data_IF_889390692111
#
_entry.id   IF_889390692111
#
_cell.length_a   1.000
_cell.length_b   1.000
_cell.length_c   1.000
_cell.angle_alpha   90.00
_cell.angle_beta   90.00
_cell.angle_gamma   90.00
#
_symmetry.space_group_name_H-M   'P 1'
#
loop_
_entity.id
_entity.type
_entity.pdbx_description
1 polymer ?
#
# COMPACT_ATOMS: atom_id res chain seq x y z
N UNK A 1 -11.14 -15.84 -11.45
CA UNK A 1 -10.91 -14.91 -12.88
C UNK A 1 -9.72 -15.25 -12.91
N UNK A 2 -8.99 -14.64 -14.63
CA UNK A 2 -7.87 -15.08 -15.23
C UNK A 2 -7.53 -14.00 -14.71
N UNK A 3 -5.96 -13.91 -14.51
CA UNK A 3 -5.87 -12.44 -13.45
C UNK A 3 -4.32 -12.17 -15.25
N UNK A 4 -4.55 -10.56 -15.33
CA UNK A 4 -3.69 -10.40 -16.54
C UNK A 4 -2.16 -10.48 -15.84
N UNK A 5 -1.42 -10.54 -16.34
CA UNK A 5 -0.22 -11.23 -16.61
C UNK A 5 1.34 -9.98 -15.68
N UNK A 6 1.04 -8.78 -15.87
CA UNK A 6 1.39 -7.72 -14.87
C UNK A 6 0.63 -7.59 -14.03
N UNK A 7 -0.23 -8.13 -13.14
CA UNK A 7 -0.26 -8.42 -12.03
C UNK A 7 0.38 -9.44 -10.87
N UNK A 8 1.41 -10.27 -12.20
CA UNK A 8 2.41 -11.28 -11.66
C UNK A 8 3.51 -10.45 -11.28
N UNK A 9 3.92 -9.39 -12.54
CA UNK A 9 4.77 -9.03 -11.98
C UNK A 9 4.65 -7.73 -11.66
N UNK A 10 4.62 -7.19 -10.44
CA UNK A 10 4.54 -5.84 -9.89
C UNK A 10 5.69 -4.94 -10.22
N UNK A 11 5.92 -3.63 -10.86
CA UNK A 11 6.81 -3.12 -11.36
C UNK A 11 7.87 -3.13 -10.23
N UNK A 12 8.91 -2.99 -10.67
CA UNK A 12 10.36 -3.09 -9.71
C UNK A 12 10.22 -2.16 -9.04
N UNK A 13 9.56 -0.56 -9.25
CA UNK A 13 9.59 0.58 -8.34
C UNK A 13 8.81 0.64 -7.23
N UNK A 14 7.44 -0.59 -7.44
CA UNK A 14 6.40 -0.59 -5.99
C UNK A 14 6.90 -1.93 -5.35
N UNK A 15 7.63 -1.26 -4.43
CA UNK A 15 7.93 -2.06 -2.91
C UNK A 15 7.02 -2.29 -2.28
N UNK A 16 7.02 -3.82 -2.22
CA UNK A 16 5.93 -4.26 -1.18
C UNK A 16 5.97 -3.90 0.63
N UNK A 17 4.76 -3.68 0.58
CA UNK A 17 4.68 -3.68 2.46
C UNK A 17 3.29 -4.86 2.98
N UNK A 18 2.93 -4.03 4.06
CA UNK A 18 1.74 -4.86 4.82
C UNK A 18 0.48 -5.11 3.76
N UNK A 19 -0.41 -6.17 4.70
CA UNK A 19 -1.89 -5.81 3.82
C UNK A 19 -2.43 -5.29 5.03
N UNK A 20 -3.85 -4.63 4.71
CA UNK A 20 -4.61 -4.62 6.18
C UNK A 20 -5.86 -4.64 5.14
N UNK A 21 -6.58 -5.76 5.96
CA UNK A 21 -7.79 -5.75 6.04
C UNK A 21 -9.01 -4.90 5.65
N UNK A 22 -10.18 -5.14 4.37
CA UNK A 22 -10.45 -3.50 3.94
C UNK A 22 -10.10 -2.92 3.01
N UNK A 23 -8.66 -2.51 2.78
CA UNK A 23 -7.90 -1.93 1.86
C UNK A 23 -7.12 -2.84 1.12
N UNK A 24 -6.44 -3.93 1.47
CA UNK A 24 -5.20 -5.04 0.68
C UNK A 24 -4.21 -4.94 0.53
N UNK A 25 -2.82 -5.29 -0.01
CA UNK A 25 -1.66 -5.78 -0.16
C UNK A 25 -0.98 -4.23 -0.39
N UNK A 26 -0.46 -3.57 0.42
CA UNK A 26 -0.14 -2.05 0.18
C UNK A 26 1.34 -2.43 -0.72
N UNK A 27 1.62 -1.85 -1.75
CA UNK A 27 3.08 -1.79 -2.40
C UNK A 27 3.40 0.21 -2.62
N UNK A 28 4.33 0.78 -1.98
CA UNK A 28 4.61 2.11 -1.63
C UNK A 28 5.69 2.04 -3.07
N UNK A 29 5.72 3.25 -3.87
CA UNK A 29 6.60 3.49 -4.20
C UNK A 29 8.23 4.16 -3.83
N UNK A 30 9.08 3.27 -4.46
CA UNK A 30 10.48 3.05 -3.79
C UNK A 30 10.88 3.60 -2.31
N UNK A 31 9.44 2.61 -1.50
CA UNK A 31 9.71 2.68 -0.06
C UNK A 31 10.31 1.47 0.36
N UNK A 32 11.83 1.95 1.34
CA UNK A 32 12.43 0.65 1.89
C UNK A 32 12.55 1.47 3.31
N UNK A 33 13.77 0.77 4.12
CA UNK A 33 14.20 1.00 5.21
C UNK A 33 15.45 2.46 5.21
N UNK A 34 15.98 2.35 3.58
CA UNK A 34 17.00 3.11 3.39
C UNK A 34 16.33 4.75 2.81
N UNK A 35 15.01 4.41 2.29
CA UNK A 35 14.41 5.72 1.37
C UNK A 35 14.34 7.08 2.32
N UNK A 36 15.12 8.08 1.92
CA UNK A 36 15.36 9.15 2.40
C UNK A 36 13.35 9.85 2.63
N UNK A 37 13.14 10.41 4.25
CA UNK A 37 12.09 10.47 4.04
C UNK A 37 11.87 11.94 3.36
N UNK A 38 12.69 12.93 3.20
CA UNK A 38 12.36 14.51 2.16
C UNK A 38 12.05 13.92 1.04
N UNK A 39 12.80 12.80 0.14
CA UNK A 39 12.32 11.87 -1.12
C UNK A 39 11.37 11.08 -1.28
N UNK A 40 10.43 11.12 0.04
CA UNK A 40 9.57 10.11 0.35
C UNK A 40 8.41 10.67 -0.36
N UNK A 41 7.62 9.93 -1.16
CA UNK A 41 6.76 10.39 -2.40
C UNK A 41 4.89 10.09 -1.82
N UNK A 42 5.16 8.75 -1.42
CA UNK A 42 3.80 8.02 -0.25
C UNK A 42 3.01 7.86 -1.65
N UNK A 43 2.97 7.58 -3.18
CA UNK A 43 2.54 6.88 -3.78
C UNK A 43 2.46 5.28 -3.42
N UNK A 44 1.00 4.88 -3.62
CA UNK A 44 0.90 3.46 -3.50
C UNK A 44 -0.38 2.91 -4.50
N UNK A 45 -0.35 1.16 -4.24
CA UNK A 45 -1.52 0.26 -4.71
C UNK A 45 -1.23 -0.51 -4.23
N UNK A 46 -2.65 -1.00 -3.74
CA UNK A 46 -3.30 -1.81 -2.92
C UNK A 46 -3.85 -3.01 -4.18
N UNK A 47 -3.72 -4.32 -3.86
CA UNK A 47 -3.95 -5.86 -3.93
C UNK A 47 -4.91 -6.53 -3.24
N UNK A 48 -5.66 -6.83 -3.82
CA UNK A 48 -6.73 -8.17 -3.03
C UNK A 48 -6.39 -9.55 -3.74
N UNK A 49 -5.65 -10.45 -2.94
CA UNK A 49 -5.18 -11.48 -3.33
C UNK A 49 -4.44 -11.50 -5.02
N UNK A 50 -3.99 -10.71 -5.04
CA UNK A 50 -2.78 -10.09 -6.14
C UNK A 50 -3.53 -9.75 -7.36
N UNK A 51 -4.59 -9.04 -7.19
CA UNK A 51 -4.99 -8.30 -8.28
C UNK A 51 -5.36 -7.20 -7.90
N UNK A 52 -4.67 -5.80 -8.52
CA UNK A 52 -5.10 -4.34 -8.32
C UNK A 52 -6.36 -4.24 -8.32
N UNK A 53 -6.42 -3.93 -6.26
CA UNK A 53 -8.13 -3.17 -6.00
C UNK A 53 -8.18 -2.20 -5.45
N UNK A 54 -6.90 -1.21 -5.43
CA UNK A 54 -6.82 0.03 -5.41
C UNK A 54 -5.42 1.05 -5.81
N UNK A 55 -5.31 2.61 -5.58
CA UNK A 55 -4.52 3.48 -5.55
C UNK A 55 -4.80 4.51 -5.15
N UNK A 56 -3.10 4.92 -4.42
CA UNK A 56 -3.82 5.86 -3.35
C UNK A 56 -2.15 6.79 -3.78
N UNK A 57 -2.38 8.03 -2.57
CA UNK A 57 -1.04 8.77 -2.19
C UNK A 57 -1.35 8.78 -0.71
N UNK A 58 -0.02 9.22 -0.19
CA UNK A 58 -0.13 9.32 1.19
C UNK A 58 1.03 10.46 1.40
N UNK A 59 0.54 11.76 2.40
CA UNK A 59 1.60 12.53 2.58
C UNK A 59 1.97 12.96 4.13
N UNK A 60 2.87 12.65 3.98
CA UNK A 60 3.28 13.45 5.77
C UNK A 60 3.00 14.40 6.28
N UNK A 61 1.91 15.20 7.19
CA UNK A 61 1.27 16.17 7.69
C UNK A 61 -0.17 15.57 7.29
N UNK A 62 -0.98 16.64 8.65
CA UNK A 62 -2.55 16.24 9.30
C UNK A 62 -3.08 17.15 8.57
N UNK A 63 -3.77 17.08 6.97
CA UNK A 63 -4.11 18.15 5.94
C UNK A 63 -6.16 17.98 6.52
N UNK A 64 -6.70 18.74 7.68
CA UNK A 64 -8.03 18.78 8.06
C UNK A 64 -8.69 19.27 6.70
N UNK A 65 -9.92 18.64 6.12
CA UNK A 65 -10.68 18.93 5.46
C UNK A 65 -11.60 20.15 6.02
N UNK A 66 -11.73 21.23 5.26
CA UNK A 66 -12.56 22.14 6.07
C UNK A 66 -14.25 21.89 5.61
N UNK A 67 -14.10 20.46 4.80
CA UNK A 67 -15.98 20.02 4.17
C UNK A 67 -16.00 19.20 5.27
N UNK A 68 -17.64 18.83 5.35
CA UNK A 68 -18.29 17.64 6.02
C UNK A 68 -17.56 16.38 5.83
N UNK A 69 -17.77 16.25 4.12
CA UNK A 69 -16.93 15.62 3.68
C UNK A 69 -15.30 15.24 3.08
N UNK A 70 -14.80 14.41 4.03
CA UNK A 70 -13.33 13.78 3.75
C UNK A 70 -13.23 13.03 2.95
N UNK A 71 -12.71 12.86 1.74
CA UNK A 71 -12.10 11.83 1.28
C UNK A 71 -10.46 11.26 1.67
N UNK A 72 -10.17 12.28 2.85
CA UNK A 72 -8.89 12.03 3.54
C UNK A 72 -9.56 10.78 4.25
N UNK A 73 -7.77 10.16 5.13
CA UNK A 73 -7.87 8.88 5.65
C UNK A 73 -6.59 9.25 6.30
N UNK A 74 -6.78 9.33 8.20
CA UNK A 74 -5.81 9.76 9.10
C UNK A 74 -5.72 8.62 9.88
N UNK A 75 -4.81 7.68 9.31
CA UNK A 75 -4.77 6.25 9.99
C UNK A 75 -3.77 7.09 10.86
N UNK A 76 -3.82 5.93 12.30
CA UNK A 76 -3.01 6.38 13.54
C UNK A 76 -1.69 5.72 13.27
N UNK A 77 -1.02 6.11 14.19
CA UNK A 77 0.24 5.14 13.82
C UNK A 77 0.44 4.05 14.13
N UNK A 78 0.02 3.29 15.06
CA UNK A 78 -0.32 1.83 14.33
C UNK A 78 -0.49 0.89 13.52
N UNK A 79 -1.79 1.91 13.09
CA UNK A 79 -2.30 1.18 11.56
C UNK A 79 -1.18 1.13 10.56
N UNK A 80 -0.16 2.47 10.33
CA UNK A 80 0.40 2.75 9.81
C UNK A 80 1.35 2.16 9.49
N UNK A 81 2.01 1.68 10.90
CA UNK A 81 3.37 0.89 11.01
C UNK A 81 2.77 -0.64 10.72
N UNK A 82 1.58 -1.32 10.01
CA UNK A 82 1.22 -2.59 9.73
C UNK A 82 1.09 -2.41 8.39
N UNK A 83 0.79 -1.29 7.46
CA UNK A 83 0.63 -1.15 5.97
C UNK A 83 2.09 -0.64 5.52
N UNK A 84 3.03 0.23 6.33
CA UNK A 84 4.24 0.22 5.66
C UNK A 84 5.38 0.04 6.28
N UNK A 85 5.57 -1.90 6.26
CA UNK A 85 6.29 -2.38 7.10
C UNK A 85 8.00 -2.30 6.93
N UNK A 86 8.39 -1.71 5.59
CA UNK A 86 9.51 -1.78 5.54
C UNK A 86 9.76 -0.01 5.79
N UNK A 87 9.03 1.26 6.66
CA UNK A 87 9.11 1.94 6.06
C UNK A 87 10.79 2.53 6.41
N UNK A 88 11.52 4.07 6.66
CA UNK A 88 12.55 4.55 6.97
C UNK A 88 12.28 4.74 8.42
N UNK A 89 13.57 4.72 8.98
CA UNK A 89 12.96 4.89 10.59
C UNK A 89 13.16 6.29 10.87
N UNK A 90 13.02 7.32 9.93
CA UNK A 90 12.50 9.22 10.05
C UNK A 90 11.23 9.01 10.10
N UNK A 91 10.84 7.65 9.47
CA UNK A 91 9.09 8.35 9.11
C UNK A 91 8.37 8.17 10.34
N UNK A 92 8.87 7.32 11.53
CA UNK A 92 8.26 6.87 12.79
C UNK A 92 7.84 8.53 13.61
N UNK A 93 9.33 9.33 13.58
CA UNK A 93 9.13 10.20 14.12
C UNK A 93 8.04 11.09 13.61
N UNK A 94 8.47 11.45 12.56
CA UNK A 94 7.49 12.41 11.32
C UNK A 94 6.12 12.24 11.72
N UNK A 95 5.82 11.44 11.52
CA UNK A 95 4.04 10.87 11.90
C UNK A 95 3.96 11.28 13.46
N UNK A 96 4.72 10.97 14.35
CA UNK A 96 4.17 11.61 15.90
C UNK A 96 4.11 12.77 15.62
N UNK A 97 4.78 14.10 15.28
CA UNK A 97 4.50 15.10 15.30
C UNK A 97 3.95 15.89 13.85
N UNK A 98 3.63 15.59 12.71
CA UNK A 98 3.19 15.96 11.82
C UNK A 98 1.87 14.60 11.70
N UNK A 99 1.75 13.96 12.13
CA UNK A 99 0.29 12.82 11.45
C UNK A 99 0.93 12.59 9.97
N UNK A 100 -0.57 12.15 9.32
CA UNK A 100 -0.63 11.90 8.12
C UNK A 100 -1.77 12.15 7.27
N UNK A 101 -1.82 12.34 6.39
CA UNK A 101 -3.40 12.14 5.40
C UNK A 101 -2.95 11.52 4.12
N UNK A 102 -3.75 10.50 4.04
CA UNK A 102 -4.22 9.27 2.73
C UNK A 102 -4.99 9.46 1.97
N UNK A 103 -5.53 9.16 0.84
CA UNK A 103 -6.51 9.46 -0.32
C UNK A 103 -6.18 7.94 -1.11
N UNK A 104 -7.42 7.13 -0.50
CA UNK A 104 -7.92 5.83 -1.42
C UNK A 104 -8.63 5.88 -2.45
N UNK A 105 -8.13 5.50 -3.81
CA UNK A 105 -9.20 5.22 -4.73
C UNK A 105 -9.29 3.51 -5.17
N UNK A 106 -10.67 2.98 -4.29
CA UNK A 106 -10.64 2.25 -4.76
C UNK A 106 -11.30 1.63 -5.42
N UNK A 107 -11.14 0.30 -6.48
CA UNK A 107 -11.58 -0.42 -7.58
C UNK A 107 -12.69 -1.46 -7.07
N UNK A 108 -12.76 -1.59 -5.75
CA UNK A 108 -13.75 -2.86 -4.99
C UNK A 108 -14.88 -2.45 -4.94
N UNK A 109 -15.59 -2.77 -5.19
CA UNK A 109 -17.92 -2.36 -5.14
C UNK A 109 -17.21 -2.70 -3.75
N UNK A 110 -16.90 -3.81 -2.89
CA UNK A 110 -17.30 -3.80 -1.57
C UNK A 110 -15.70 -3.97 -1.04
N UNK A 111 -15.47 -3.16 -0.54
CA UNK A 111 -13.83 -3.12 -0.20
C UNK A 111 -14.05 -3.93 1.40
N UNK A 112 -15.25 -3.83 2.21
CA UNK A 112 -14.67 -4.68 3.40
C UNK A 112 -14.42 -6.24 3.32
N UNK A 113 -14.74 -6.65 2.01
CA UNK A 113 -14.77 -8.27 1.52
C UNK A 113 -13.12 -8.76 1.47
N UNK A 114 -12.02 -7.36 1.27
CA UNK A 114 -10.42 -7.41 0.75
C UNK A 114 -9.82 -8.15 2.14
N UNK A 115 -9.25 -9.42 1.00
CA UNK A 115 -8.63 -10.39 2.68
C UNK A 115 -7.03 -9.86 2.78
N UNK A 116 -6.61 -10.22 3.71
CA UNK A 116 -5.22 -10.60 4.09
C UNK A 116 -4.79 -12.04 4.24
N UNK A 117 -4.22 -12.97 2.91
CA UNK A 117 -3.90 -13.86 3.27
C UNK A 117 -2.63 -14.37 3.90
N UNK A 118 -2.52 -15.27 4.59
CA UNK A 118 -1.03 -15.65 5.35
C UNK A 118 0.02 -15.83 3.88
N UNK A 119 -0.50 -16.99 2.82
CA UNK A 119 0.48 -17.23 1.79
C UNK A 119 0.35 -16.26 0.82
N UNK A 120 1.57 -16.29 0.21
CA UNK A 120 1.00 -15.31 -1.08
C UNK A 120 0.50 -15.58 -2.33
N UNK A 121 -0.59 -15.33 -2.71
CA UNK A 121 -1.01 -15.34 -3.41
C UNK A 121 -1.05 -16.35 -5.28
N UNK A 122 0.51 -14.80 -5.48
CA UNK A 122 0.53 -15.12 -6.60
C UNK A 122 1.68 -16.32 -6.46
N UNK A 123 1.94 -17.11 -5.62
CA UNK A 123 2.91 -18.31 -5.71
C UNK A 123 1.58 -19.49 -6.70
N UNK A 124 0.11 -19.78 -6.17
CA UNK A 124 -0.51 -20.70 -6.92
C UNK A 124 -0.99 -20.07 -8.24
N UNK A 125 -1.06 -18.44 -8.63
CA UNK A 125 -1.74 -18.10 -9.67
C UNK A 125 -0.94 -17.73 -10.86
N UNK A 126 0.30 -17.37 -10.27
CA UNK A 126 1.00 -16.65 -11.46
C UNK A 126 2.11 -17.74 -12.09
N UNK A 127 2.31 -18.08 -13.05
CA UNK A 127 2.80 -18.93 -14.08
C UNK A 127 3.96 -18.39 -13.36
N UNK A 128 4.62 -19.79 -12.85
CA UNK A 128 6.44 -19.88 -12.48
C UNK A 128 7.20 -19.06 -13.41
N UNK A 129 8.67 -17.78 -13.29
CA UNK A 129 9.44 -18.40 -14.55
C UNK A 129 9.57 -19.05 -14.34
N UNK A 130 9.55 -19.60 -15.84
CA UNK A 130 10.86 -20.39 -16.12
C UNK A 130 12.38 -20.25 -15.84
N UNK A 131 12.56 -20.54 -14.86
CA UNK A 131 14.21 -20.57 -14.10
C UNK A 131 14.43 -20.93 -15.90
N UNK A 132 15.45 -20.14 -16.10
CA UNK A 132 16.37 -20.62 -17.17
C UNK A 132 17.31 -21.76 -16.70
N UNK A 133 16.79 -22.78 -17.82
CA UNK A 133 17.95 -24.30 -18.05
C UNK A 133 18.76 -23.89 -18.77
#
# INVERSE_FOLDING_TARGET
>A
QPVASWECDVIPELSEQGCYKGVGKHYYFKTDNTTECAQWQGFFTTYDEGQLSGFGVSVLGTYLSPFSHTFYEYPALPVFKTIIKSRPPCMDDWLRYTGITSVHVLLRRDPAQISCPLSDWRIGHCPAEESDV
#
